data_IF_969136710670
#
_entry.id   IF_969136710670
#
_cell.length_a   1.000
_cell.length_b   1.000
_cell.length_c   1.000
_cell.angle_alpha   90.00
_cell.angle_beta   90.00
_cell.angle_gamma   90.00
#
_symmetry.space_group_name_H-M   'P 1'
#
loop_
_entity.id
_entity.type
_entity.pdbx_description
1 polymer ?
#
# COMPACT_ATOMS: atom_id res chain seq x y z
N UNK A 1 0.97 6.51 23.14
CA UNK A 1 0.98 5.44 21.89
C UNK A 1 -0.07 4.21 22.91
N UNK A 2 -1.07 3.66 21.92
CA UNK A 2 -1.92 2.40 22.14
C UNK A 2 -1.01 1.11 22.20
N UNK A 3 -1.37 0.34 23.16
CA UNK A 3 -0.52 -0.47 23.10
C UNK A 3 -0.54 -1.62 22.27
N UNK A 4 -2.12 -1.52 21.02
CA UNK A 4 -2.41 -2.40 19.78
C UNK A 4 -1.54 -2.11 18.85
N UNK A 5 -0.68 -0.99 18.89
CA UNK A 5 -0.22 -0.45 17.71
C UNK A 5 1.23 -1.07 17.96
N UNK A 6 1.73 -0.74 19.27
CA UNK A 6 3.17 -1.84 20.13
C UNK A 6 3.21 -3.08 19.18
N UNK A 7 1.99 -3.85 18.94
CA UNK A 7 1.49 -5.26 19.03
C UNK A 7 2.12 -5.43 17.47
N UNK A 8 0.96 -4.53 16.76
CA UNK A 8 1.40 -4.44 15.39
C UNK A 8 2.54 -4.31 14.62
N UNK A 9 3.41 -3.26 15.09
CA UNK A 9 4.98 -2.85 14.57
C UNK A 9 5.65 -4.19 14.98
N UNK A 10 5.77 -4.53 16.49
CA UNK A 10 6.43 -5.66 16.69
C UNK A 10 6.49 -7.05 15.52
N UNK A 11 5.09 -7.41 15.39
CA UNK A 11 4.54 -8.58 14.72
C UNK A 11 5.26 -8.28 13.24
N UNK A 12 5.18 -6.36 12.80
CA UNK A 12 4.67 -6.95 10.80
C UNK A 12 6.44 -5.78 10.90
N UNK A 13 7.43 -5.40 11.63
CA UNK A 13 8.66 -5.13 11.14
C UNK A 13 9.93 -6.22 11.06
N UNK A 14 10.63 -5.77 10.26
CA UNK A 14 11.60 -6.77 10.29
C UNK A 14 12.94 -6.54 11.43
N UNK A 15 12.77 -4.81 11.25
CA UNK A 15 13.64 -3.88 12.21
C UNK A 15 13.49 -4.19 13.68
N UNK A 16 12.27 -4.65 14.69
CA UNK A 16 11.92 -4.28 15.44
C UNK A 16 12.23 -6.43 16.32
N UNK A 17 12.55 -6.86 15.31
CA UNK A 17 12.79 -8.70 15.68
C UNK A 17 13.30 -8.56 17.02
N UNK A 18 14.49 -8.03 16.90
CA UNK A 18 15.66 -7.96 18.06
C UNK A 18 15.47 -7.13 19.17
N UNK A 19 14.05 -6.62 19.34
CA UNK A 19 14.11 -5.43 20.56
C UNK A 19 12.36 -6.89 21.20
N UNK A 20 12.58 -6.83 22.54
CA UNK A 20 11.48 -7.69 23.58
C UNK A 20 10.58 -7.05 23.25
N UNK A 21 9.46 -7.62 22.94
CA UNK A 21 8.00 -7.39 22.87
C UNK A 21 7.39 -6.95 24.43
N UNK A 22 8.21 -7.13 25.23
CA UNK A 22 8.44 -6.93 27.02
C UNK A 22 8.48 -5.69 26.98
N UNK A 23 9.63 -4.99 26.10
CA UNK A 23 10.39 -4.38 26.69
C UNK A 23 9.04 -3.12 26.15
N UNK A 24 9.12 -3.45 24.60
CA UNK A 24 8.06 -2.07 24.16
C UNK A 24 6.71 -2.08 24.88
N UNK A 25 6.04 -3.33 25.30
CA UNK A 25 4.58 -2.93 25.88
C UNK A 25 5.19 -2.04 27.33
N UNK A 26 5.99 -2.18 27.85
CA UNK A 26 6.46 -1.48 29.17
C UNK A 26 6.90 0.14 28.82
N UNK A 27 6.64 0.65 27.64
CA UNK A 27 7.18 2.07 27.10
C UNK A 27 5.77 3.16 27.67
N UNK A 28 6.30 3.88 29.06
CA UNK A 28 5.13 4.62 28.82
C UNK A 28 5.38 5.83 27.61
N UNK A 29 4.00 6.20 26.79
CA UNK A 29 4.22 7.05 26.02
C UNK A 29 4.26 8.72 26.77
N UNK A 30 5.67 8.77 26.19
CA UNK A 30 5.87 11.00 26.52
C UNK A 30 6.89 11.25 24.97
N UNK A 31 6.32 11.19 24.15
CA UNK A 31 6.97 12.20 23.02
C UNK A 31 6.38 13.29 22.85
N UNK A 32 7.72 14.33 23.72
CA UNK A 32 8.15 15.92 24.11
C UNK A 32 7.91 16.53 22.12
N UNK A 33 8.19 15.86 21.84
CA UNK A 33 8.88 16.20 20.10
C UNK A 33 7.43 16.35 19.41
N UNK A 34 7.34 17.37 18.37
CA UNK A 34 6.36 17.45 17.53
C UNK A 34 7.03 17.94 16.25
N UNK A 35 6.49 17.20 15.33
CA UNK A 35 7.01 17.69 13.78
C UNK A 35 5.34 17.88 12.89
N UNK A 36 5.84 19.17 12.55
CA UNK A 36 4.78 20.15 11.70
C UNK A 36 5.08 19.52 10.46
N UNK A 37 3.98 19.29 9.47
CA UNK A 37 4.09 18.92 8.17
C UNK A 37 3.09 20.24 7.24
N UNK A 38 3.25 21.00 6.62
CA UNK A 38 2.31 21.72 5.45
C UNK A 38 2.21 20.38 3.88
N UNK A 39 0.55 20.42 3.88
CA UNK A 39 0.13 19.75 2.69
C UNK A 39 -0.89 19.96 2.08
N UNK A 40 -0.74 20.58 1.50
CA UNK A 40 -2.15 21.11 0.41
C UNK A 40 -2.92 22.29 1.66
N UNK A 41 -2.76 23.03 1.82
CA UNK A 41 -2.98 24.35 2.85
C UNK A 41 -3.16 23.87 3.87
N UNK A 42 -2.71 23.18 4.67
CA UNK A 42 -3.11 22.38 5.82
C UNK A 42 -1.91 21.67 6.54
N UNK A 43 -1.60 22.50 8.00
CA UNK A 43 -0.79 21.78 8.86
C UNK A 43 -1.32 20.21 9.64
N UNK A 44 -0.41 19.52 9.52
CA UNK A 44 -0.43 17.93 10.08
C UNK A 44 0.69 18.09 11.32
N UNK A 45 0.35 17.31 12.06
CA UNK A 45 0.84 17.25 13.12
C UNK A 45 1.57 16.28 13.48
N UNK A 46 2.44 15.58 13.74
CA UNK A 46 3.10 13.73 14.30
C UNK A 46 3.72 14.57 15.69
N UNK A 47 3.53 13.20 16.21
CA UNK A 47 3.96 13.08 17.10
C UNK A 47 5.42 11.80 17.46
N UNK A 48 6.81 12.50 18.07
CA UNK A 48 8.18 11.74 18.02
C UNK A 48 7.65 10.90 19.43
N UNK A 49 7.97 9.71 19.46
CA UNK A 49 7.93 8.65 20.69
C UNK A 49 9.11 7.96 20.59
N UNK A 50 10.05 8.14 21.78
CA UNK A 50 11.14 7.14 21.57
C UNK A 50 10.96 6.02 21.98
N UNK A 51 11.34 5.03 21.39
CA UNK A 51 11.60 3.51 21.83
C UNK A 51 12.94 3.28 22.56
N UNK A 52 14.09 3.72 22.04
CA UNK A 52 15.52 3.67 22.33
C UNK A 52 15.87 4.35 21.52
N UNK A 53 17.54 4.70 21.97
CA UNK A 53 18.49 4.81 21.59
C UNK A 53 18.76 5.36 19.92
N UNK A 54 18.18 4.26 19.13
CA UNK A 54 17.85 4.11 17.83
C UNK A 54 16.73 3.48 17.32
N UNK A 55 15.76 3.49 17.53
CA UNK A 55 14.77 3.36 17.36
C UNK A 55 13.02 5.00 17.89
N UNK A 56 13.11 5.29 16.77
CA UNK A 56 11.41 6.00 16.84
C UNK A 56 10.46 5.89 16.09
N UNK A 57 9.08 6.06 16.48
CA UNK A 57 7.94 6.17 15.99
C UNK A 57 7.52 7.43 16.17
N UNK A 58 6.96 8.00 14.38
CA UNK A 58 6.37 9.30 13.92
C UNK A 58 5.09 8.89 13.96
N UNK A 59 4.14 9.22 14.69
CA UNK A 59 2.97 8.76 14.14
C UNK A 59 1.60 10.22 14.44
N UNK A 60 0.64 10.28 13.56
CA UNK A 60 -0.23 11.38 13.15
C UNK A 60 -0.66 11.73 14.90
N UNK A 61 -1.20 12.94 15.25
CA UNK A 61 -1.63 13.11 16.80
C UNK A 61 -3.07 12.43 16.37
N UNK A 62 -3.20 12.17 17.35
CA UNK A 62 -5.22 11.32 17.17
C UNK A 62 -5.94 12.59 16.66
N UNK A 63 -6.56 12.34 15.54
CA UNK A 63 -7.61 12.68 15.05
C UNK A 63 -8.95 11.78 15.92
N UNK A 64 -10.22 11.91 16.99
CA UNK A 64 -10.60 11.09 16.94
C UNK A 64 -10.16 9.97 17.81
N UNK A 65 -8.66 9.54 18.42
CA UNK A 65 -8.36 8.24 18.78
C UNK A 65 -7.93 7.51 17.76
N UNK A 66 -7.62 7.65 16.49
CA UNK A 66 -6.99 7.23 15.63
C UNK A 66 -5.76 7.37 15.03
N UNK A 67 -4.51 6.83 15.13
CA UNK A 67 -3.64 6.77 14.15
C UNK A 67 -3.86 6.75 12.56
N UNK A 68 -3.44 7.71 12.04
CA UNK A 68 -3.80 8.00 10.67
C UNK A 68 -2.26 7.46 9.77
N UNK A 69 -1.15 7.67 10.18
CA UNK A 69 -0.11 7.29 9.69
C UNK A 69 1.07 6.71 11.13
N UNK A 70 1.54 5.61 10.40
CA UNK A 70 2.44 5.31 11.48
C UNK A 70 4.09 5.10 10.96
N UNK A 71 5.15 5.37 11.65
CA UNK A 71 6.35 5.15 10.96
C UNK A 71 7.34 4.73 12.07
N UNK A 72 8.04 4.18 12.00
CA UNK A 72 8.96 3.26 12.71
C UNK A 72 10.39 3.56 11.91
N UNK A 73 11.12 4.13 12.60
CA UNK A 73 12.60 5.03 12.35
C UNK A 73 13.49 4.14 12.94
N UNK A 74 14.34 3.46 12.46
CA UNK A 74 15.92 3.06 12.79
C UNK A 74 17.13 3.85 12.07
N UNK A 75 17.84 4.20 13.33
CA UNK A 75 19.30 5.15 13.23
C UNK A 75 20.28 4.06 12.42
N UNK A 76 19.93 2.67 13.21
CA UNK A 76 20.60 1.83 13.01
C UNK A 76 21.01 1.47 11.87
N UNK A 77 19.86 1.33 11.00
CA UNK A 77 19.65 0.51 9.88
C UNK A 77 19.09 1.70 8.71
N UNK A 78 19.03 3.35 9.33
CA UNK A 78 19.00 4.11 8.67
C UNK A 78 17.61 4.24 7.80
N UNK A 79 17.04 3.83 8.07
CA UNK A 79 15.45 3.60 7.45
C UNK A 79 14.22 3.33 7.91
N UNK A 80 13.24 4.68 7.39
CA UNK A 80 12.11 4.61 8.01
C UNK A 80 10.72 3.75 7.48
N UNK A 81 10.16 2.99 7.82
CA UNK A 81 9.20 1.60 7.89
C UNK A 81 7.71 2.42 8.16
N UNK A 82 7.09 2.33 7.02
CA UNK A 82 5.85 2.85 7.04
C UNK A 82 4.91 1.24 7.45
N UNK A 83 4.33 1.53 8.52
CA UNK A 83 3.25 0.35 9.17
C UNK A 83 2.03 0.33 9.03
N UNK A 84 1.59 2.34 9.02
CA UNK A 84 0.17 2.12 8.63
C UNK A 84 -0.32 2.98 8.61
N UNK A 85 -1.18 2.91 7.13
CA UNK A 85 -2.12 3.72 6.36
C UNK A 85 -3.42 4.19 6.72
N UNK A 86 -4.02 4.67 7.46
CA UNK A 86 -5.60 4.35 8.06
C UNK A 86 -6.19 5.30 6.60
N UNK A 87 -7.47 4.18 6.12
CA UNK A 87 -7.75 4.92 5.01
C UNK A 87 -8.95 5.30 5.61
N UNK A 88 -9.48 6.52 6.28
CA UNK A 88 -10.53 7.17 7.59
C UNK A 88 -10.64 8.28 6.63
N UNK A 89 -11.59 8.77 6.47
CA UNK A 89 -11.91 10.37 6.50
C UNK A 89 -12.01 11.74 7.39
N UNK A 90 -11.39 10.81 8.91
CA UNK A 90 -11.36 11.47 10.10
C UNK A 90 -9.70 12.20 9.78
N UNK A 91 -8.74 11.29 9.02
CA UNK A 91 -7.68 11.26 8.56
C UNK A 91 -6.78 12.76 8.18
N UNK A 92 -8.12 13.18 7.40
CA UNK A 92 -7.99 13.88 6.15
C UNK A 92 -8.30 15.72 6.57
N UNK A 93 -7.89 16.04 6.57
CA UNK A 93 -8.76 17.68 6.71
C UNK A 93 -9.99 18.62 5.68
N UNK A 94 -9.65 17.49 4.07
CA UNK A 94 -10.54 17.39 3.04
C UNK A 94 -10.90 16.46 2.89
N UNK A 95 -12.46 15.94 2.51
CA UNK A 95 -12.80 14.42 2.01
C UNK A 95 -13.01 14.07 0.92
N UNK A 96 -12.54 15.44 0.01
CA UNK A 96 -13.03 15.24 -1.76
C UNK A 96 -11.58 14.30 -2.36
N UNK A 97 -10.46 14.10 -1.31
CA UNK A 97 -9.80 13.46 -2.40
C UNK A 97 -9.29 11.64 -1.98
N UNK A 98 -8.12 11.31 -2.83
CA UNK A 98 -8.00 9.55 -2.33
C UNK A 98 -7.35 10.12 -0.84
N UNK A 99 -7.84 9.68 -0.07
CA UNK A 99 -7.04 9.34 1.59
C UNK A 99 -6.10 8.80 1.48
N UNK A 100 -6.07 7.78 0.97
CA UNK A 100 -4.73 6.92 1.20
C UNK A 100 -3.74 7.56 0.29
N UNK A 101 -3.98 7.77 -0.57
CA UNK A 101 -2.63 8.58 -1.51
C UNK A 101 -2.26 9.68 -0.95
N UNK A 102 -3.05 10.65 -0.49
CA UNK A 102 -2.84 12.05 0.25
C UNK A 102 -1.47 11.43 1.45
N UNK A 103 -2.44 10.47 2.43
CA UNK A 103 -1.67 9.97 3.36
C UNK A 103 -0.09 9.47 2.58
N UNK A 104 0.19 8.92 1.99
CA UNK A 104 1.20 7.98 1.64
C UNK A 104 2.04 9.47 1.16
N UNK A 105 1.97 10.22 0.10
CA UNK A 105 2.32 11.32 0.10
C UNK A 105 2.97 12.34 1.52
N UNK A 106 1.93 12.45 2.16
CA UNK A 106 2.43 13.34 3.21
C UNK A 106 3.24 12.89 3.84
N UNK A 107 3.36 11.08 4.22
CA UNK A 107 3.77 10.42 4.99
C UNK A 107 5.61 10.72 4.58
N UNK A 108 5.54 10.10 3.09
CA UNK A 108 6.84 10.66 2.83
C UNK A 108 7.90 12.03 2.57
N UNK A 109 6.69 12.95 2.91
CA UNK A 109 7.02 14.50 3.11
C UNK A 109 7.58 14.65 4.41
N UNK A 110 6.68 14.01 5.25
CA UNK A 110 6.83 13.95 6.94
C UNK A 110 8.28 13.24 7.31
N UNK A 111 8.63 12.02 6.50
CA UNK A 111 9.97 10.76 7.18
C UNK A 111 11.02 12.07 6.09
N UNK A 112 11.11 12.78 4.96
CA UNK A 112 11.76 13.63 4.47
C UNK A 112 12.64 14.92 5.64
N UNK A 113 11.45 15.69 5.72
CA UNK A 113 11.43 16.66 6.74
C UNK A 113 12.08 16.19 7.75
N UNK A 114 11.47 14.96 8.83
CA UNK A 114 12.19 14.70 9.76
C UNK A 114 13.98 14.71 9.55
N UNK A 115 14.12 13.50 8.62
CA UNK A 115 15.35 13.26 8.93
C UNK A 115 16.63 14.69 7.97
N UNK A 116 15.88 15.78 7.34
CA UNK A 116 16.87 16.67 7.30
C UNK A 116 16.57 17.76 8.26
N UNK A 117 15.75 17.63 9.14
CA UNK A 117 15.26 18.51 10.61
C UNK A 117 16.76 18.04 11.54
N UNK A 118 16.78 16.47 11.71
CA UNK A 118 17.70 15.83 12.96
C UNK A 118 18.39 15.26 12.14
N UNK A 119 19.18 15.74 10.58
CA UNK A 119 20.34 14.89 10.17
C UNK A 119 21.61 14.32 10.82
N UNK A 120 21.94 15.38 12.05
CA UNK A 120 22.96 15.20 12.76
C UNK A 120 23.21 13.50 13.74
N UNK A 121 21.40 13.11 14.38
CA UNK A 121 21.28 12.32 14.71
C UNK A 121 20.52 11.24 13.75
N UNK A 122 19.91 11.32 13.16
CA UNK A 122 18.69 10.16 12.09
C UNK A 122 19.81 10.72 10.45
N UNK A 123 19.99 9.72 10.00
CA UNK A 123 20.46 9.34 8.44
C UNK A 123 19.88 8.87 8.32
N UNK A 124 18.39 9.13 7.63
CA UNK A 124 17.51 8.55 7.13
C UNK A 124 17.83 8.56 5.41
N UNK A 125 18.21 7.00 4.75
CA UNK A 125 18.40 7.31 3.31
C UNK A 125 17.38 6.11 2.84
N UNK A 126 16.66 5.55 3.51
CA UNK A 126 15.57 4.22 2.92
C UNK A 126 14.18 4.66 3.29
N UNK A 127 13.26 4.91 2.61
CA UNK A 127 11.73 4.67 3.28
C UNK A 127 11.34 2.85 2.39
N UNK A 128 10.72 2.35 3.66
CA UNK A 128 10.12 1.19 3.46
C UNK A 128 8.54 1.11 3.72
N UNK A 129 7.84 -0.16 3.61
CA UNK A 129 6.56 -0.75 3.86
C UNK A 129 6.44 -1.99 3.46
N UNK A 130 5.20 -2.48 4.57
CA UNK A 130 4.76 -3.92 3.71
C UNK A 130 3.44 -3.50 3.65
N UNK A 131 3.05 -4.55 2.43
CA UNK A 131 1.18 -4.66 1.52
C UNK A 131 0.60 -5.37 2.68
N UNK A 132 -0.21 -4.92 3.00
CA UNK A 132 -0.94 -6.01 3.39
C UNK A 132 -2.93 -5.60 3.32
N UNK A 133 -2.54 -4.53 2.56
CA UNK A 133 -3.64 -3.82 1.96
C UNK A 133 -4.64 -4.37 1.37
N UNK A 134 -6.13 -3.98 1.91
CA UNK A 134 -7.18 -4.99 1.69
C UNK A 134 -8.43 -3.85 1.06
N UNK A 135 -9.50 -4.66 0.07
CA UNK A 135 -10.37 -3.30 -0.04
C UNK A 135 -11.69 -4.28 0.21
N UNK A 136 -12.53 -3.57 1.82
CA UNK A 136 -14.15 -3.86 1.56
C UNK A 136 -14.65 -3.71 -0.15
N UNK A 137 -15.61 -4.73 -0.15
CA UNK A 137 -16.65 -5.10 -1.28
C UNK A 137 -17.94 -6.09 -0.74
N UNK A 138 -18.93 -5.10 -0.55
CA UNK A 138 -19.69 -5.34 0.13
C UNK A 138 -19.59 -6.40 1.57
N UNK A 139 -19.73 -7.67 1.17
CA UNK A 139 -19.33 -8.53 2.43
C UNK A 139 -18.01 -9.56 2.62
N UNK A 140 -17.69 -8.97 1.58
CA UNK A 140 -16.32 -9.85 1.08
C UNK A 140 -15.08 -8.40 1.38
N UNK A 141 -13.71 -9.33 1.06
CA UNK A 141 -12.68 -8.59 1.14
C UNK A 141 -11.36 -8.70 -0.16
N UNK A 142 -11.08 -7.89 -1.01
CA UNK A 142 -10.66 -8.28 -2.61
C UNK A 142 -8.82 -7.71 -1.34
N UNK A 143 -8.23 -8.34 -2.01
CA UNK A 143 -6.64 -8.03 -2.10
C UNK A 143 -6.53 -6.96 -2.72
N UNK A 144 -5.84 -5.86 -2.24
CA UNK A 144 -5.89 -4.36 -3.45
C UNK A 144 -4.76 -4.79 -4.13
N UNK A 145 -3.54 -5.27 -3.43
CA UNK A 145 -2.17 -5.79 -4.87
C UNK A 145 -2.45 -6.14 -5.94
N UNK A 146 -3.62 -7.48 -5.52
CA UNK A 146 -3.67 -8.05 -6.79
C UNK A 146 -4.79 -7.27 -7.96
N UNK A 147 -6.35 -6.84 -6.71
CA UNK A 147 -6.82 -6.06 -7.85
C UNK A 147 -6.27 -4.90 -8.32
N UNK A 148 -4.94 -4.21 -8.28
CA UNK A 148 -4.19 -3.06 -8.92
C UNK A 148 -3.35 -3.60 -9.81
N UNK A 149 -2.57 -4.56 -9.97
CA UNK A 149 -1.95 -5.53 -10.73
C UNK A 149 -2.87 -5.73 -11.63
N UNK A 150 -4.26 -6.17 -11.72
CA UNK A 150 -5.35 -6.58 -12.80
C UNK A 150 -5.36 -5.25 -13.27
N UNK A 151 -5.49 -4.08 -12.57
CA UNK A 151 -6.42 -3.10 -13.32
C UNK A 151 -5.12 -2.01 -13.88
N UNK A 152 -3.69 -2.24 -13.81
CA UNK A 152 -2.47 -1.48 -13.98
C UNK A 152 -1.39 -2.22 -14.12
N UNK A 153 -1.23 -3.35 -14.10
CA UNK A 153 0.26 -4.07 -14.10
C UNK A 153 0.72 -3.56 -12.68
N UNK A 154 0.81 -2.93 -11.62
CA UNK A 154 1.06 -2.34 -10.76
C UNK A 154 0.32 -2.63 -9.65
N UNK A 155 1.31 -2.89 -8.41
CA UNK A 155 0.76 -2.66 -6.85
C UNK A 155 0.58 -0.99 -6.65
N UNK A 156 -0.54 -0.74 -5.58
CA UNK A 156 -0.79 0.81 -5.30
C UNK A 156 0.45 1.13 -5.06
N UNK A 157 1.69 1.02 -4.19
CA UNK A 157 3.00 1.57 -3.51
C UNK A 157 3.81 1.63 -5.11
N UNK A 158 3.61 0.92 -5.83
CA UNK A 158 4.56 1.16 -7.37
C UNK A 158 4.41 2.18 -8.35
N UNK A 159 3.07 2.54 -7.65
CA UNK A 159 3.05 4.11 -8.35
C UNK A 159 3.43 5.36 -8.06
N UNK A 160 4.28 5.01 -6.68
CA UNK A 160 4.96 6.23 -5.71
C UNK A 160 6.29 5.91 -5.81
N UNK A 161 6.82 4.73 -6.87
CA UNK A 161 7.81 4.48 -7.20
C UNK A 161 9.05 3.55 -5.93
N UNK A 162 7.59 2.62 -5.07
CA UNK A 162 8.29 1.78 -3.98
C UNK A 162 8.43 0.36 -5.41
N UNK A 163 9.80 -0.51 -4.93
CA UNK A 163 10.06 -1.71 -5.42
C UNK A 163 9.96 -2.82 -4.08
N UNK A 164 10.07 -4.06 -5.13
CA UNK A 164 10.54 -5.44 -3.56
C UNK A 164 11.78 -5.16 -3.21
N UNK A 165 11.36 -5.30 -1.73
CA UNK A 165 12.72 -5.38 -0.87
C UNK A 165 13.67 -6.22 -1.02
N UNK A 166 14.66 -6.66 -1.09
CA UNK A 166 15.27 -7.73 -0.22
C UNK A 166 15.32 -7.00 0.88
N UNK A 167 14.96 -7.85 2.05
CA UNK A 167 14.77 -7.99 3.49
C UNK A 167 16.13 -7.71 4.11
N UNK A 168 17.06 -8.65 3.58
CA UNK A 168 18.49 -8.42 4.10
C UNK A 168 19.33 -7.03 3.89
N UNK A 169 19.25 -6.90 2.86
CA UNK A 169 19.78 -5.89 1.82
C UNK A 169 19.49 -4.65 2.11
N UNK A 170 18.01 -4.49 2.55
CA UNK A 170 17.12 -3.43 2.49
C UNK A 170 17.23 -2.66 1.05
N UNK A 171 17.59 -3.14 0.32
CA UNK A 171 17.60 -2.55 -1.09
C UNK A 171 16.57 -2.91 -2.17
N UNK A 172 16.22 -3.05 -3.25
CA UNK A 172 15.69 -3.75 -4.41
C UNK A 172 15.81 -4.69 -4.71
N UNK A 173 14.94 -5.88 -4.00
CA UNK A 173 15.28 -7.51 -4.67
C UNK A 173 15.14 -7.74 -6.19
N UNK A 174 16.18 -7.91 -6.94
CA UNK A 174 16.33 -7.74 -8.11
C UNK A 174 15.65 -9.23 -9.12
N UNK A 175 15.37 -10.12 -7.93
CA UNK A 175 14.66 -10.96 -8.57
C UNK A 175 13.01 -10.98 -8.53
N UNK A 176 12.74 -10.42 -7.49
CA UNK A 176 11.08 -10.03 -7.27
C UNK A 176 10.74 -9.30 -8.11
N UNK A 177 11.76 -8.01 -8.58
CA UNK A 177 11.19 -6.84 -9.39
C UNK A 177 11.38 -6.84 -10.51
N UNK A 178 12.00 -8.26 -11.14
CA UNK A 178 11.37 -8.72 -12.73
C UNK A 178 10.26 -9.52 -12.82
N UNK A 179 9.90 -10.16 -11.46
CA UNK A 179 8.79 -10.64 -12.08
C UNK A 179 7.69 -9.43 -11.31
N UNK A 180 7.66 -8.21 -11.06
CA UNK A 180 7.26 -7.17 -11.08
C UNK A 180 7.26 -6.37 -12.43
N UNK A 181 8.13 -6.55 -13.05
CA UNK A 181 8.23 -5.56 -14.04
C UNK A 181 7.33 -6.70 -15.67
N UNK A 182 7.64 -7.89 -15.19
CA UNK A 182 6.62 -8.55 -15.40
C UNK A 182 5.24 -8.86 -15.96
N UNK A 183 4.84 -8.66 -14.73
CA UNK A 183 3.34 -7.95 -14.66
C UNK A 183 2.97 -7.03 -15.13
N UNK A 184 3.79 -5.63 -15.11
CA UNK A 184 3.87 -4.88 -15.96
C UNK A 184 3.45 -5.33 -17.29
N UNK A 185 4.05 -5.78 -18.18
CA UNK A 185 4.69 -6.15 -19.56
C UNK A 185 3.17 -7.33 -19.67
N UNK A 186 3.22 -8.22 -19.59
CA UNK A 186 1.71 -9.23 -19.48
C UNK A 186 0.50 -8.30 -19.14
N UNK A 187 0.18 -6.85 -18.29
CA UNK A 187 -0.90 -6.06 -18.26
C UNK A 187 -0.51 -4.81 -19.35
N UNK A 188 0.06 -4.43 -19.90
CA UNK A 188 0.51 -3.91 -20.92
C UNK A 188 -0.16 -4.30 -22.59
N UNK A 189 0.37 -5.87 -22.57
CA UNK A 189 -0.03 -6.28 -23.84
C UNK A 189 -1.19 -7.35 -24.05
N UNK A 190 -1.76 -8.17 -22.70
CA UNK A 190 -3.09 -8.87 -22.79
C UNK A 190 -4.34 -8.05 -23.45
N UNK A 191 -4.46 -8.57 -24.72
CA UNK A 191 -5.71 -7.70 -24.61
C UNK A 191 -7.00 -9.01 -24.56
N UNK A 192 -8.01 -8.44 -24.61
CA UNK A 192 -9.58 -8.99 -24.26
C UNK A 192 -9.45 -10.33 -24.86
N UNK A 193 -8.72 -10.60 -26.28
CA UNK A 193 -9.24 -11.78 -26.97
C UNK A 193 -8.36 -12.72 -26.72
N UNK A 194 -7.35 -12.64 -25.95
CA UNK A 194 -6.03 -13.92 -25.74
C UNK A 194 -6.31 -14.74 -24.96
N UNK A 195 -7.57 -14.15 -23.90
CA UNK A 195 -8.00 -14.98 -22.91
C UNK A 195 -9.37 -15.25 -22.95
N UNK A 196 -9.96 -16.51 -22.55
CA UNK A 196 -11.34 -16.47 -22.52
C UNK A 196 -12.30 -16.14 -21.29
N UNK A 197 -12.49 -14.48 -21.59
CA UNK A 197 -13.23 -14.09 -20.80
C UNK A 197 -14.32 -14.01 -20.15
N UNK A 198 -15.13 -14.89 -21.01
CA UNK A 198 -16.19 -15.32 -20.93
C UNK A 198 -16.57 -16.69 -19.70
N UNK A 199 -15.76 -17.29 -19.82
CA UNK A 199 -15.77 -18.55 -18.58
C UNK A 199 -15.67 -17.30 -17.19
N UNK A 200 -14.77 -16.70 -17.10
CA UNK A 200 -14.73 -15.74 -15.62
C UNK A 200 -16.07 -15.32 -15.36
N UNK A 201 -16.33 -14.62 -16.89
CA UNK A 201 -17.63 -13.51 -16.44
C UNK A 201 -18.69 -14.61 -15.93
N UNK A 202 -18.69 -15.63 -16.78
CA UNK A 202 -20.32 -16.72 -16.23
C UNK A 202 -20.36 -17.11 -14.85
N UNK A 203 -19.14 -17.06 -14.26
CA UNK A 203 -18.88 -17.23 -12.33
C UNK A 203 -20.05 -16.38 -11.99
N UNK A 204 -20.14 -14.84 -12.11
CA UNK A 204 -21.07 -14.21 -11.95
C UNK A 204 -22.47 -14.77 -11.59
N UNK A 205 -22.74 -15.94 -12.71
CA UNK A 205 -23.88 -16.65 -12.60
C UNK A 205 -25.28 -15.44 -12.66
N UNK A 206 -25.21 -13.84 -13.32
CA UNK A 206 -26.15 -13.05 -14.12
C UNK A 206 -26.09 -13.20 -15.29
N UNK A 207 -27.17 -13.30 -16.01
CA UNK A 207 -27.34 -14.02 -17.51
C UNK A 207 -27.03 -11.97 -17.75
N UNK A 208 -28.03 -11.31 -18.10
CA UNK A 208 -27.87 -10.19 -17.98
C UNK A 208 -26.59 -9.41 -18.01
N UNK A 209 -25.55 -9.38 -17.08
CA UNK A 209 -24.33 -9.00 -17.05
C UNK A 209 -23.13 -10.05 -18.00
N UNK A 210 -23.70 -11.26 -18.35
CA UNK A 210 -23.15 -12.29 -19.02
C UNK A 210 -22.77 -11.66 -20.26
N UNK A 211 -24.13 -11.15 -20.39
CA UNK A 211 -25.04 -10.62 -22.26
C UNK A 211 -23.79 -9.65 -22.61
N UNK A 212 -24.42 -8.42 -21.75
CA UNK A 212 -23.93 -7.25 -21.88
C UNK A 212 -22.12 -6.87 -22.29
N UNK A 213 -21.34 -8.12 -21.32
CA UNK A 213 -20.46 -7.87 -21.60
C UNK A 213 -19.73 -8.81 -22.39
N UNK A 214 -20.86 -10.12 -22.73
CA UNK A 214 -20.15 -10.78 -24.40
C UNK A 214 -20.12 -9.56 -25.67
N UNK A 215 -21.18 -8.82 -25.49
CA UNK A 215 -21.18 -8.31 -27.12
C UNK A 215 -19.68 -7.32 -26.39
N UNK A 216 -19.67 -6.56 -25.17
CA UNK A 216 -18.52 -5.84 -25.27
C UNK A 216 -16.76 -6.48 -25.65
N UNK A 217 -17.26 -7.61 -25.32
CA UNK A 217 -15.75 -8.35 -25.71
C UNK A 217 -15.58 -8.81 -27.26
N UNK A 218 -16.94 -9.39 -28.13
CA UNK A 218 -16.79 -9.22 -29.15
C UNK A 218 -16.39 -7.84 -30.01
N UNK A 219 -17.45 -6.84 -30.08
CA UNK A 219 -17.27 -5.78 -30.42
C UNK A 219 -15.45 -4.73 -30.49
N UNK A 220 -15.03 -5.38 -28.68
CA UNK A 220 -13.68 -4.79 -28.94
C UNK A 220 -12.57 -5.60 -28.65
N UNK A 221 -12.24 -6.67 -29.34
CA UNK A 221 -11.34 -7.74 -29.07
C UNK A 221 -9.98 -7.12 -28.70
N UNK A 222 -9.69 -6.02 -29.37
CA UNK A 222 -8.22 -5.79 -29.26
C UNK A 222 -7.86 -4.76 -27.90
N UNK A 223 -9.07 -4.48 -27.20
CA UNK A 223 -9.20 -3.55 -26.19
C UNK A 223 -8.03 -4.34 -25.33
N UNK A 224 -6.90 -3.63 -24.08
CA UNK A 224 -6.24 -4.15 -23.09
C UNK A 224 -6.98 -4.73 -22.15
N UNK A 225 -6.81 -6.08 -21.47
CA UNK A 225 -7.72 -6.36 -20.76
C UNK A 225 -7.75 -5.45 -19.26
N UNK A 226 -6.70 -4.90 -19.22
CA UNK A 226 -6.91 -3.85 -17.78
C UNK A 226 -7.57 -2.94 -18.26
N UNK A 227 -7.77 -2.10 -19.52
CA UNK A 227 -9.15 -0.82 -19.76
C UNK A 227 -10.40 -1.55 -19.78
N UNK A 228 -10.01 -3.21 -20.17
CA UNK A 228 -11.77 -3.68 -19.38
C UNK A 228 -11.84 -3.93 -18.43
N UNK A 229 -11.14 -4.01 -17.19
CA UNK A 229 -11.61 -4.19 -15.98
C UNK A 229 -11.20 -2.86 -15.58
N UNK A 230 -10.41 -1.91 -15.41
CA UNK A 230 -11.08 -1.03 -15.19
C UNK A 230 -12.18 0.24 -15.54
N UNK A 231 -12.64 -0.16 -17.27
CA UNK A 231 -14.30 0.45 -17.02
C UNK A 231 -14.87 -0.46 -16.53
N UNK A 232 -14.77 -1.73 -16.19
CA UNK A 232 -15.66 -2.72 -15.43
C UNK A 232 -16.03 -2.24 -13.93
N UNK A 233 -14.84 -2.00 -13.28
CA UNK A 233 -14.27 -1.63 -11.74
C UNK A 233 -14.61 0.09 -12.00
N UNK A 234 -15.49 0.87 -12.97
CA UNK A 234 -15.52 2.20 -12.90
C UNK A 234 -16.77 2.63 -11.87
N UNK A 235 -17.62 1.63 -11.47
CA UNK A 235 -18.52 1.44 -10.56
C UNK A 235 -18.23 0.73 -9.82
N UNK A 236 -17.22 0.59 -8.84
CA UNK A 236 -16.73 -0.07 -8.09
C UNK A 236 -17.95 -0.46 -6.84
N UNK A 237 -18.48 0.26 -6.08
CA UNK A 237 -19.45 -0.63 -4.99
C UNK A 237 -20.40 -1.83 -6.19
N UNK A 238 -21.00 -0.87 -7.13
CA UNK A 238 -22.16 -2.18 -7.83
C UNK A 238 -21.03 -3.36 -8.50
N UNK A 239 -20.10 -3.23 -8.89
CA UNK A 239 -19.31 -3.81 -9.62
C UNK A 239 -18.36 -4.92 -8.58
N UNK A 240 -18.11 -5.16 -7.73
CA UNK A 240 -16.74 -5.37 -6.62
C UNK A 240 -17.28 -7.01 -6.69
N UNK A 241 -18.68 -6.81 -6.15
CA UNK A 241 -18.64 -8.91 -6.42
C UNK A 241 -18.95 -9.39 -7.12
N UNK A 242 -19.38 -9.35 -7.90
CA UNK A 242 -18.99 -9.76 -9.42
C UNK A 242 -17.36 -9.82 -9.88
N UNK A 243 -16.54 -8.73 -9.41
CA UNK A 243 -15.36 -9.16 -9.56
C UNK A 243 -14.71 -10.21 -8.85
N UNK A 244 -15.03 -9.95 -7.73
CA UNK A 244 -14.55 -10.69 -6.66
C UNK A 244 -14.83 -12.58 -6.49
N UNK A 245 -15.95 -13.00 -7.69
CA UNK A 245 -16.30 -13.95 -7.80
C UNK A 245 -15.21 -14.69 -8.97
N UNK A 246 -14.27 -13.63 -9.53
CA UNK A 246 -13.76 -14.82 -10.88
C UNK A 246 -11.55 -13.84 -10.47
N UNK A 247 -11.44 -12.72 -9.82
CA UNK A 247 -10.50 -11.88 -9.88
C UNK A 247 -9.35 -12.59 -9.83
N UNK A 248 -8.76 -13.70 -8.86
CA UNK A 248 -8.06 -14.42 -8.25
C UNK A 248 -8.09 -15.53 -8.99
N UNK A 249 -8.99 -16.10 -9.76
CA UNK A 249 -8.87 -17.05 -10.99
C UNK A 249 -8.33 -16.39 -12.09
N UNK A 250 -8.93 -15.28 -12.68
CA UNK A 250 -8.44 -15.31 -13.59
C UNK A 250 -6.39 -14.51 -13.43
N UNK A 251 -6.17 -13.85 -12.48
CA UNK A 251 -5.29 -13.28 -11.66
C UNK A 251 -4.13 -14.58 -12.30
N UNK A 252 -4.37 -15.64 -11.45
CA UNK A 252 -3.59 -17.00 -11.60
C UNK A 252 -3.29 -17.33 -13.13
N UNK A 253 -4.49 -17.82 -13.95
CA UNK A 253 -4.35 -18.62 -15.47
C UNK A 253 -3.97 -17.19 -16.17
N UNK A 254 -3.70 -16.23 -15.88
CA UNK A 254 -2.91 -14.77 -16.82
C UNK A 254 -1.33 -15.14 -16.40
N UNK A 255 -0.57 -15.35 -15.49
CA UNK A 255 0.61 -15.92 -14.44
C UNK A 255 1.13 -14.44 -14.50
N UNK A 256 0.09 -13.62 -13.69
CA UNK A 256 0.79 -13.05 -12.73
C UNK A 256 1.22 -13.07 -11.03
N UNK A 257 2.37 -12.78 -11.07
CA UNK A 257 2.87 -12.64 -9.61
C UNK A 257 2.36 -12.00 -8.25
N UNK A 258 1.74 -12.61 -7.66
CA UNK A 258 1.34 -11.97 -6.33
C UNK A 258 2.51 -11.41 -5.30
N UNK A 259 1.88 -10.14 -4.85
CA UNK A 259 2.73 -9.64 -3.85
C UNK A 259 2.36 -9.08 -2.77
N UNK A 260 1.35 -9.64 -2.74
CA UNK A 260 0.57 -9.14 -1.23
C UNK A 260 1.48 -10.03 0.40
N UNK A 261 1.74 -9.03 1.20
CA UNK A 261 2.74 -9.70 2.08
C UNK A 261 4.10 -9.45 1.80
N UNK A 262 4.30 -8.33 0.70
CA UNK A 262 5.55 -8.42 0.49
C UNK A 262 6.10 -6.90 0.85
N UNK A 263 7.50 -7.01 1.30
CA UNK A 263 8.24 -5.21 1.60
C UNK A 263 8.24 -5.14 0.58
N UNK A 264 8.04 -3.00 0.76
CA UNK A 264 8.87 -2.33 -0.81
C UNK A 264 9.65 -1.45 -0.02
N UNK A 265 10.50 -1.10 -0.89
CA UNK A 265 11.31 0.29 -0.85
C UNK A 265 11.50 1.49 -1.79
N UNK A 266 10.91 2.71 -1.78
CA UNK A 266 11.33 3.67 -2.04
C UNK A 266 12.18 4.21 -3.18
N UNK A 267 12.13 3.74 -4.43
CA UNK A 267 13.46 3.64 -5.63
C UNK A 267 14.65 4.93 -5.18
N UNK A 268 14.28 6.17 -4.90
CA UNK A 268 14.96 7.18 -4.58
C UNK A 268 14.41 8.16 -3.53
N UNK A 269 15.45 8.14 -2.63
CA UNK A 269 15.40 8.92 -1.68
C UNK A 269 16.03 9.93 -1.56
N UNK A 270 15.55 11.16 -2.77
CA UNK A 270 16.55 12.43 -2.31
C UNK A 270 15.59 13.57 -1.17
N UNK A 271 16.97 13.69 -0.91
CA UNK A 271 16.76 14.99 0.76
C UNK A 271 16.68 16.63 -0.06
#
# INVERSE_FOLDING_TARGET
MNRDILKILYRNSNILKNISLKFLLNMKGGGNRKLKVEYNNHTYVFEENEINDNYYTLSSIEVDGLDCVVVLISTEDNIAEIHSITNSKSCMANTNENIGSHLLKLTIKMIKKYASKYNQKVNINKISLGDMSIKKCGSHYIKLTKMLILLTGHTWYGKYDFRPRDNITNNIDKYQNKKYENNVKIMDTLTVSDINLIKYIKMTKNNNFIDKTKDTIIKKPKMLLKDFLRKFLKDYDNMCEYFYMFYEQLYNDIGLTDFQGGSFVLCEFQN
#
